data_IF_591262165478
#
_entry.id   IF_591262165478
#
_cell.length_a   1.000
_cell.length_b   1.000
_cell.length_c   1.000
_cell.angle_alpha   90.00
_cell.angle_beta   90.00
_cell.angle_gamma   90.00
#
_symmetry.space_group_name_H-M   'P 1'
#
loop_
_entity.id
_entity.type
_entity.pdbx_description
1 polymer ?
#
# COMPACT_ATOMS: atom_id res chain seq x y z
N UNK A 1 12.16 6.68 -21.53
CA UNK A 1 12.05 8.49 -21.28
C UNK A 1 13.14 8.38 -20.25
N UNK A 2 13.82 7.61 -19.42
CA UNK A 2 14.89 8.14 -17.93
C UNK A 2 16.06 7.42 -18.39
N UNK A 3 16.28 6.31 -19.11
CA UNK A 3 17.41 6.21 -19.84
C UNK A 3 17.74 7.21 -20.82
N UNK A 4 16.67 7.31 -21.69
CA UNK A 4 17.20 8.80 -22.83
C UNK A 4 17.44 9.77 -22.11
N UNK A 5 16.97 10.35 -21.14
CA UNK A 5 17.21 11.57 -20.51
C UNK A 5 18.63 11.72 -19.90
N UNK A 6 18.81 10.72 -19.47
CA UNK A 6 20.25 10.09 -18.53
C UNK A 6 21.52 10.13 -19.46
N UNK A 7 21.14 9.63 -20.99
CA UNK A 7 21.86 8.83 -21.61
C UNK A 7 22.53 10.67 -22.68
N UNK A 8 21.53 11.78 -22.18
CA UNK A 8 22.16 13.01 -22.74
C UNK A 8 22.73 13.97 -21.26
N UNK A 9 23.26 13.11 -20.49
CA UNK A 9 23.37 14.02 -19.27
C UNK A 9 22.22 14.56 -18.26
N UNK A 10 20.79 13.91 -18.40
CA UNK A 10 20.07 15.25 -17.84
C UNK A 10 19.84 14.40 -16.57
N UNK A 11 19.18 14.86 -15.36
CA UNK A 11 18.81 14.71 -14.24
C UNK A 11 17.75 13.84 -13.82
N UNK A 12 17.02 12.73 -14.19
CA UNK A 12 15.29 12.29 -13.43
C UNK A 12 15.73 12.16 -12.40
N UNK A 13 14.74 12.81 -11.54
CA UNK A 13 14.26 12.21 -10.17
C UNK A 13 13.22 11.11 -9.95
N UNK A 14 13.07 10.05 -9.81
CA UNK A 14 12.30 8.69 -9.83
C UNK A 14 11.80 8.98 -8.30
N UNK A 15 10.45 9.32 -8.18
CA UNK A 15 10.17 8.87 -7.26
C UNK A 15 8.19 8.06 -7.11
N UNK A 16 7.74 7.46 -5.70
CA UNK A 16 6.48 6.69 -6.07
C UNK A 16 5.85 7.50 -4.56
N UNK A 17 4.75 7.31 -4.44
CA UNK A 17 3.86 7.61 -3.10
C UNK A 17 4.34 6.27 -2.14
N UNK A 18 4.44 4.83 -2.64
CA UNK A 18 4.65 4.42 -1.72
C UNK A 18 6.14 3.45 -1.71
N UNK A 19 6.50 2.53 -0.70
CA UNK A 19 8.05 2.32 -0.50
C UNK A 19 8.13 1.20 -1.66
N UNK A 20 7.23 -0.12 -1.58
CA UNK A 20 7.75 -0.87 -2.70
C UNK A 20 7.04 -0.19 -4.12
N UNK A 21 6.25 0.52 -4.43
CA UNK A 21 6.56 0.88 -5.81
C UNK A 21 7.85 2.14 -5.91
N UNK A 22 8.34 2.56 -5.00
CA UNK A 22 10.04 3.14 -5.33
C UNK A 22 10.77 2.08 -5.39
N UNK A 23 10.89 1.20 -5.08
CA UNK A 23 11.81 -0.01 -5.32
C UNK A 23 11.95 -1.05 -6.90
N UNK A 24 11.01 -0.26 -7.66
CA UNK A 24 10.42 -1.00 -8.78
C UNK A 24 11.59 0.65 -9.81
N UNK A 25 11.47 1.55 -9.32
CA UNK A 25 12.02 2.52 -10.00
C UNK A 25 13.67 2.53 -10.00
N UNK A 26 14.48 2.61 -11.48
CA UNK A 26 15.91 2.80 -10.78
C UNK A 26 16.37 4.10 -10.11
N UNK A 27 16.99 3.62 -8.98
CA UNK A 27 17.38 5.07 -7.87
C UNK A 27 16.18 5.63 -7.05
N UNK A 28 14.86 5.02 -7.35
CA UNK A 28 13.76 5.38 -6.95
C UNK A 28 13.47 5.58 -5.84
N UNK A 29 13.02 6.79 -4.83
CA UNK A 29 12.66 6.65 -3.45
C UNK A 29 11.20 7.10 -3.09
N UNK A 30 10.64 7.07 -2.22
CA UNK A 30 9.70 7.81 -1.58
C UNK A 30 9.40 9.09 -1.82
N UNK A 31 8.72 9.66 -2.24
CA UNK A 31 8.60 11.41 -2.37
C UNK A 31 8.56 12.43 -1.24
N UNK A 32 7.84 11.63 -0.83
CA UNK A 32 7.77 12.63 1.02
C UNK A 32 9.61 12.17 1.65
N UNK A 33 10.30 10.89 1.16
CA UNK A 33 12.20 11.07 1.67
C UNK A 33 12.89 11.70 0.65
N UNK A 34 12.55 12.00 -0.74
CA UNK A 34 13.27 12.27 -1.63
C UNK A 34 13.11 13.84 -1.53
N UNK A 35 12.06 14.53 -1.38
CA UNK A 35 11.71 16.06 -1.47
C UNK A 35 11.28 16.49 0.07
N UNK A 36 11.69 15.59 1.43
CA UNK A 36 11.14 15.78 2.50
C UNK A 36 9.79 16.62 2.66
N UNK A 37 8.89 16.03 2.37
CA UNK A 37 7.37 16.64 1.95
C UNK A 37 7.14 16.12 4.11
N UNK A 38 6.15 16.81 4.59
CA UNK A 38 6.11 16.62 5.81
C UNK A 38 4.98 15.41 6.13
N UNK A 39 4.94 14.77 6.74
CA UNK A 39 3.32 13.75 7.28
C UNK A 39 2.41 14.01 7.26
N UNK A 40 2.47 15.58 7.74
CA UNK A 40 0.93 16.26 8.17
C UNK A 40 1.16 17.46 7.38
N UNK A 41 0.45 17.49 6.09
CA UNK A 41 0.27 18.60 5.36
C UNK A 41 -0.94 19.47 5.10
N UNK A 42 -0.64 21.04 5.69
CA UNK A 42 -1.79 22.04 5.33
C UNK A 42 -1.61 22.74 4.47
N UNK A 43 -2.41 23.51 4.52
CA UNK A 43 -2.71 24.36 2.64
C UNK A 43 -1.17 24.78 2.84
N UNK A 44 -0.73 25.78 3.36
CA UNK A 44 0.50 27.06 3.28
C UNK A 44 1.68 25.78 3.64
N UNK A 45 2.03 24.42 3.62
CA UNK A 45 2.95 23.47 3.93
C UNK A 45 3.74 23.84 2.92
N UNK A 46 5.00 23.36 2.96
CA UNK A 46 6.13 23.84 2.17
C UNK A 46 7.25 22.70 2.81
N UNK A 47 8.23 21.71 1.63
CA UNK A 47 8.69 20.56 1.99
C UNK A 47 9.86 21.24 2.96
N UNK A 48 10.53 20.62 3.71
CA UNK A 48 11.84 20.43 4.55
C UNK A 48 12.92 20.56 3.88
N UNK A 49 12.88 21.67 2.85
CA UNK A 49 14.08 22.12 1.82
C UNK A 49 14.95 23.25 2.44
N UNK A 50 15.70 23.76 2.47
CA UNK A 50 16.26 25.09 2.62
C UNK A 50 17.34 25.26 1.58
N UNK A 51 16.99 26.57 0.90
CA UNK A 51 17.95 27.11 -0.27
C UNK A 51 19.41 26.62 0.27
N UNK A 52 20.11 26.53 -0.86
CA UNK A 52 21.87 26.52 -0.70
C UNK A 52 22.42 25.13 -0.26
N UNK A 53 21.34 24.23 0.27
CA UNK A 53 21.55 22.81 0.34
C UNK A 53 22.00 22.09 -0.72
N UNK A 54 22.62 20.94 -0.69
CA UNK A 54 22.62 19.77 -2.10
C UNK A 54 21.06 19.57 -2.76
N UNK A 55 20.21 19.39 -1.34
CA UNK A 55 19.16 18.75 -2.05
C UNK A 55 18.20 19.66 -3.44
N UNK A 56 18.68 21.07 -2.45
CA UNK A 56 17.97 22.34 -3.79
C UNK A 56 18.90 22.35 -4.60
N UNK A 57 19.81 22.37 -4.38
CA UNK A 57 21.06 22.34 -5.63
C UNK A 57 20.69 21.10 -7.22
N UNK A 58 20.13 19.30 -6.06
CA UNK A 58 19.52 18.67 -7.08
C UNK A 58 18.51 18.83 -7.87
N UNK A 59 17.63 19.89 -7.13
CA UNK A 59 16.45 20.02 -7.83
C UNK A 59 16.53 21.47 -8.67
N UNK A 60 17.23 22.06 -8.53
CA UNK A 60 17.77 23.27 -9.34
C UNK A 60 18.16 22.35 -10.96
N UNK A 61 19.48 21.46 -10.85
CA UNK A 61 19.77 20.48 -11.49
C UNK A 61 18.81 19.51 -12.39
N UNK A 62 17.69 19.18 -11.88
CA UNK A 62 16.73 18.67 -12.52
C UNK A 62 16.11 18.74 -13.63
N UNK A 63 15.95 17.94 -14.55
CA UNK A 63 15.12 18.00 -15.44
C UNK A 63 13.93 17.83 -15.28
N UNK A 64 13.57 16.48 -15.05
CA UNK A 64 12.19 15.52 -15.14
C UNK A 64 12.19 14.80 -13.51
N UNK A 65 10.75 14.83 -12.96
CA UNK A 65 10.42 14.47 -11.90
C UNK A 65 9.42 13.43 -12.78
N UNK A 66 9.39 12.24 -12.19
CA UNK A 66 8.71 10.70 -12.36
C UNK A 66 8.11 10.53 -10.92
N UNK A 67 6.72 10.89 -10.89
CA UNK A 67 6.40 10.49 -9.35
C UNK A 67 5.23 9.14 -9.91
N UNK A 68 5.53 8.17 -9.66
CA UNK A 68 4.67 6.92 -9.35
C UNK A 68 3.52 6.64 -8.25
N UNK A 69 2.97 6.04 -8.59
CA UNK A 69 1.14 5.66 -7.81
C UNK A 69 0.93 7.23 -7.11
N UNK A 70 1.10 8.35 -8.22
CA UNK A 70 0.76 9.61 -7.20
C UNK A 70 -0.27 9.75 -7.23
N UNK A 71 -1.75 8.74 -7.48
CA UNK A 71 -2.55 9.02 -7.25
C UNK A 71 -3.34 8.78 -5.77
N UNK A 72 -1.76 8.11 -5.26
CA UNK A 72 -2.57 7.94 -3.88
C UNK A 72 -2.30 9.12 -2.57
N UNK A 73 -1.44 9.65 -3.08
CA UNK A 73 -1.78 11.46 -2.25
C UNK A 73 -1.97 12.41 -2.49
N UNK A 74 -2.34 12.77 -1.09
CA UNK A 74 -3.00 13.97 -0.89
C UNK A 74 -2.94 14.99 -1.65
N UNK A 75 -3.61 15.56 -2.34
CA UNK A 75 -3.40 17.11 -3.35
C UNK A 75 -2.07 18.06 -2.51
N UNK A 76 -2.40 18.17 -1.32
CA UNK A 76 -1.46 18.91 -0.29
C UNK A 76 0.11 18.55 -0.42
N UNK A 77 0.30 17.52 -0.89
CA UNK A 77 1.81 16.82 -0.96
C UNK A 77 2.39 17.54 -2.43
N UNK A 78 1.45 17.73 -3.63
CA UNK A 78 1.87 17.99 -5.16
C UNK A 78 2.36 19.41 -4.48
N UNK A 79 0.90 20.38 -3.71
CA UNK A 79 0.88 21.71 -3.69
C UNK A 79 2.17 22.33 -3.15
N UNK A 80 2.53 21.36 -1.81
CA UNK A 80 3.22 21.73 -1.18
C UNK A 80 5.17 21.93 -1.91
N UNK A 81 5.15 20.93 -2.29
CA UNK A 81 6.38 20.62 -3.59
C UNK A 81 6.09 21.75 -4.74
N UNK A 82 5.23 21.73 -5.22
CA UNK A 82 5.22 22.97 -6.46
C UNK A 82 5.68 24.47 -5.50
N UNK A 83 5.01 25.14 -4.39
CA UNK A 83 5.57 25.76 -3.62
C UNK A 83 6.86 25.93 -3.25
N UNK A 84 7.60 24.55 -2.80
CA UNK A 84 8.80 24.88 -2.58
C UNK A 84 9.90 24.99 -4.24
N UNK A 85 9.49 24.35 -5.31
CA UNK A 85 10.27 24.33 -6.30
C UNK A 85 10.58 25.65 -7.04
N UNK A 86 9.04 26.43 -6.52
CA UNK A 86 8.56 27.63 -7.76
C UNK A 86 9.72 28.84 -6.26
N UNK A 87 9.92 28.22 -5.11
CA UNK A 87 10.61 29.06 -4.18
C UNK A 87 12.26 29.02 -4.66
N UNK A 88 12.53 27.73 -4.92
CA UNK A 88 14.07 27.30 -4.90
C UNK A 88 14.20 28.12 -6.84
N UNK A 89 13.49 27.94 -7.80
CA UNK A 89 13.68 28.46 -8.81
C UNK A 89 13.56 30.30 -9.53
N UNK A 90 12.19 30.15 -8.41
CA UNK A 90 12.64 32.11 -8.53
C UNK A 90 13.52 33.08 -8.20
N UNK A 91 14.58 32.70 -7.62
CA UNK A 91 16.18 32.75 -7.80
C UNK A 91 17.31 33.19 -8.85
N UNK A 92 16.60 31.89 -9.89
CA UNK A 92 16.67 32.21 -10.88
C UNK A 92 16.46 33.00 -12.31
N UNK A 93 14.95 32.84 -12.32
CA UNK A 93 13.86 33.34 -13.16
C UNK A 93 13.11 34.01 -12.25
N UNK A 94 12.60 34.84 -11.98
CA UNK A 94 11.07 35.68 -11.05
C UNK A 94 10.44 35.21 -11.54
N UNK A 95 9.76 34.85 -13.25
CA UNK A 95 9.21 34.05 -13.78
C UNK A 95 8.06 32.73 -13.39
N UNK A 96 9.45 31.68 -12.71
CA UNK A 96 9.19 30.72 -11.98
C UNK A 96 8.78 30.38 -10.83
N UNK A 97 8.60 31.95 -9.92
CA UNK A 97 7.01 32.00 -8.87
C UNK A 97 5.96 31.82 -9.55
N UNK A 98 5.51 32.00 -10.85
CA UNK A 98 4.02 32.15 -11.05
C UNK A 98 3.79 30.82 -12.06
N UNK A 99 4.98 29.85 -12.10
CA UNK A 99 4.92 28.92 -13.58
C UNK A 99 5.12 27.48 -12.76
N UNK A 100 3.60 26.63 -12.44
CA UNK A 100 3.83 25.16 -11.74
C UNK A 100 5.41 24.35 -11.91
N UNK A 101 5.28 23.89 -10.46
CA UNK A 101 6.17 23.55 -10.16
C UNK A 101 8.02 24.25 -10.25
N UNK A 102 8.08 25.84 -10.47
CA UNK A 102 8.48 26.65 -10.80
C UNK A 102 9.59 26.14 -12.65
N UNK A 103 8.47 25.69 -13.38
CA UNK A 103 8.74 25.25 -14.95
C UNK A 103 9.29 23.78 -14.65
N UNK A 104 9.65 23.56 -13.85
CA UNK A 104 10.14 22.23 -13.88
C UNK A 104 8.57 20.93 -14.77
N UNK A 105 9.33 19.86 -15.17
CA UNK A 105 8.19 18.78 -15.90
C UNK A 105 8.00 17.85 -14.55
N UNK A 106 6.95 17.95 -14.78
CA UNK A 106 6.53 16.38 -13.54
C UNK A 106 5.51 15.47 -14.21
N UNK A 107 5.51 14.47 -14.54
CA UNK A 107 5.30 13.45 -14.74
C UNK A 107 4.76 12.65 -13.74
N UNK A 108 3.27 12.83 -12.97
CA UNK A 108 2.22 11.71 -12.51
C UNK A 108 1.94 10.47 -13.08
N UNK A 109 2.57 9.25 -12.88
CA UNK A 109 1.98 8.12 -13.03
C UNK A 109 1.13 7.75 -12.00
N UNK A 110 -0.35 7.14 -12.49
CA UNK A 110 -1.46 6.34 -11.57
C UNK A 110 -2.42 5.87 -12.27
N UNK A 111 -3.22 5.59 -11.40
CA UNK A 111 -4.60 4.93 -11.85
C UNK A 111 -5.62 5.38 -10.99
N UNK A 112 -6.51 5.91 -11.88
CA UNK A 112 -7.96 6.61 -11.09
C UNK A 112 -9.05 5.29 -10.51
N UNK A 113 -8.72 4.01 -11.11
CA UNK A 113 -10.04 3.29 -10.76
C UNK A 113 -8.90 2.18 -9.07
N UNK A 114 -7.95 2.79 -8.86
CA UNK A 114 -7.60 2.60 -7.82
C UNK A 114 -7.58 3.17 -6.25
N UNK A 115 -6.89 2.87 -5.14
CA UNK A 115 -7.25 3.53 -3.85
C UNK A 115 -6.79 5.12 -4.23
N UNK A 116 -7.92 5.57 -3.63
CA UNK A 116 -7.46 7.36 -3.53
C UNK A 116 -6.69 7.57 -2.29
N UNK A 117 -6.28 9.12 -1.82
CA UNK A 117 -5.93 9.31 -0.72
C UNK A 117 -6.46 9.30 0.27
N UNK A 118 -5.87 8.37 1.33
CA UNK A 118 -6.45 8.36 2.90
C UNK A 118 -7.00 9.59 3.78
N UNK A 119 -8.32 9.54 3.82
CA UNK A 119 -8.83 10.32 4.88
C UNK A 119 -9.38 9.92 5.95
N UNK A 120 -8.32 9.80 7.54
CA UNK A 120 -9.39 8.96 8.42
C UNK A 120 -9.93 10.06 9.21
N UNK A 121 -11.29 8.61 9.17
CA UNK A 121 -12.85 9.62 9.42
C UNK A 121 -13.35 10.48 8.30
N UNK A 122 -12.97 10.47 7.05
CA UNK A 122 -13.49 11.48 6.24
C UNK A 122 -14.67 10.68 5.29
N UNK A 123 -15.17 11.27 5.11
CA UNK A 123 -16.53 11.16 3.91
C UNK A 123 -16.03 10.82 2.49
N UNK A 124 -16.74 10.61 1.37
CA UNK A 124 -16.21 10.70 0.69
C UNK A 124 -16.37 11.94 -0.31
N UNK A 125 -17.02 12.67 -0.05
CA UNK A 125 -16.21 14.61 -0.35
C UNK A 125 -14.97 14.54 -0.10
N UNK A 126 -14.50 14.44 1.47
CA UNK A 126 -13.54 14.71 1.71
C UNK A 126 -12.29 13.94 0.94
N UNK A 127 -12.51 12.73 0.85
CA UNK A 127 -11.74 11.57 -0.18
C UNK A 127 -11.30 12.57 -1.68
N UNK A 128 -12.45 12.60 -2.21
CA UNK A 128 -12.71 13.49 -3.37
C UNK A 128 -11.90 14.94 -3.32
N UNK A 129 -12.31 15.47 -2.76
CA UNK A 129 -11.67 16.80 -2.27
C UNK A 129 -10.28 16.84 -2.20
N UNK A 130 -9.80 15.65 -1.63
CA UNK A 130 -8.41 15.21 -0.79
C UNK A 130 -7.14 15.54 -2.32
N UNK A 131 -8.21 14.67 -3.38
CA UNK A 131 -7.47 14.00 -4.57
C UNK A 131 -7.03 15.53 -5.34
N UNK A 132 -5.78 14.71 -6.51
CA UNK A 132 -4.83 15.69 -7.25
C UNK A 132 -5.50 16.41 -8.16
N UNK A 133 -6.76 15.85 -8.69
CA UNK A 133 -7.70 16.47 -9.49
C UNK A 133 -9.14 17.62 -8.96
N UNK A 134 -9.02 17.93 -7.79
CA UNK A 134 -8.86 18.82 -7.01
C UNK A 134 -7.97 20.13 -6.62
N UNK A 135 -6.88 19.65 -7.07
CA UNK A 135 -6.08 20.70 -6.70
C UNK A 135 -6.03 21.86 -7.51
N UNK A 136 -5.02 22.95 -7.54
CA UNK A 136 -5.22 24.11 -8.36
C UNK A 136 -4.26 23.90 -9.36
N UNK A 137 -3.63 22.69 -9.44
CA UNK A 137 -2.33 22.59 -10.13
C UNK A 137 -3.23 21.52 -11.23
N UNK A 138 -4.11 21.23 -10.77
CA UNK A 138 -5.24 20.26 -12.22
C UNK A 138 -5.40 20.78 -13.57
N UNK A 139 -5.85 22.24 -13.78
CA UNK A 139 -5.95 22.90 -15.05
C UNK A 139 -4.48 22.96 -15.36
N UNK A 140 -3.35 22.83 -15.09
CA UNK A 140 -2.64 22.95 -16.25
C UNK A 140 -1.67 21.07 -16.43
N UNK A 141 -2.68 20.15 -16.25
CA UNK A 141 -2.00 18.68 -16.24
C UNK A 141 -2.88 18.33 -17.68
N UNK A 142 -1.81 17.96 -18.65
CA UNK A 142 -2.15 17.54 -19.80
C UNK A 142 -2.17 15.71 -19.34
N UNK A 143 -3.40 15.11 -19.83
CA UNK A 143 -3.84 13.54 -19.36
C UNK A 143 -3.18 12.62 -20.34
N UNK A 144 -2.61 11.90 -20.17
CA UNK A 144 -2.14 11.16 -20.97
C UNK A 144 -2.53 9.47 -21.20
N UNK A 145 -3.38 9.22 -21.41
CA UNK A 145 -4.01 7.60 -21.42
C UNK A 145 -2.97 6.40 -22.11
N UNK A 146 -2.65 5.61 -21.39
CA UNK A 146 -1.68 3.71 -21.97
C UNK A 146 -3.25 2.90 -21.91
N UNK A 147 -3.47 3.09 -23.25
CA UNK A 147 -4.38 2.09 -24.05
C UNK A 147 -4.29 0.51 -24.43
N UNK A 148 -3.03 0.24 -24.08
CA UNK A 148 -2.24 -1.16 -24.79
C UNK A 148 -2.50 -1.89 -23.10
N UNK A 149 -2.98 -2.89 -23.29
CA UNK A 149 -2.84 -4.44 -22.31
C UNK A 149 -1.20 -5.04 -22.80
N UNK A 150 -0.19 -4.75 -22.03
CA UNK A 150 1.32 -5.04 -22.40
C UNK A 150 0.92 -6.57 -21.73
N UNK A 151 0.01 -6.85 -20.90
CA UNK A 151 -0.05 -8.15 -20.54
C UNK A 151 -0.90 -9.34 -21.35
N UNK A 152 -1.87 -8.53 -22.82
CA UNK A 152 -1.95 -9.91 -23.53
C UNK A 152 -0.69 -9.58 -24.60
N UNK A 153 0.27 -8.70 -24.72
CA UNK A 153 1.01 -9.17 -25.78
C UNK A 153 1.99 -10.22 -25.57
N UNK A 154 2.85 -10.16 -24.43
CA UNK A 154 2.98 -11.34 -23.94
C UNK A 154 2.84 -12.91 -24.10
N UNK A 155 2.08 -13.30 -24.25
CA UNK A 155 1.75 -14.49 -24.58
C UNK A 155 1.25 -15.05 -26.38
N UNK A 156 1.89 -14.89 -27.00
CA UNK A 156 1.85 -14.84 -28.59
C UNK A 156 1.40 -16.35 -28.76
N UNK A 157 1.48 -17.37 -28.41
CA UNK A 157 1.39 -18.61 -28.57
C UNK A 157 0.18 -19.63 -28.53
N UNK A 158 -1.15 -19.30 -27.59
CA UNK A 158 -2.08 -19.75 -27.88
C UNK A 158 -3.57 -18.76 -27.39
N UNK A 159 -4.07 -18.89 -28.59
CA UNK A 159 -5.12 -17.88 -29.09
C UNK A 159 -6.32 -17.98 -28.01
N UNK A 160 -6.69 -19.06 -27.39
CA UNK A 160 -7.37 -19.61 -26.69
C UNK A 160 -6.85 -19.11 -24.74
N UNK A 161 -5.68 -18.70 -24.82
CA UNK A 161 -5.15 -18.31 -23.33
C UNK A 161 -5.53 -16.88 -23.47
N UNK A 162 -5.11 -16.15 -24.99
CA UNK A 162 -4.95 -14.70 -24.98
C UNK A 162 -6.40 -14.28 -24.98
N UNK A 163 -7.13 -14.95 -25.43
CA UNK A 163 -8.97 -15.02 -25.47
C UNK A 163 -9.56 -14.40 -23.85
N UNK A 164 -9.06 -15.91 -23.22
CA UNK A 164 -9.23 -16.14 -22.05
C UNK A 164 -8.74 -14.64 -20.48
N UNK A 165 -7.00 -13.91 -20.96
CA UNK A 165 -6.14 -13.16 -20.28
C UNK A 165 -7.38 -12.02 -20.61
N UNK A 166 -7.90 -11.26 -21.65
CA UNK A 166 -8.25 -10.22 -22.61
C UNK A 166 -10.05 -10.73 -21.78
N UNK A 167 -10.58 -11.20 -21.49
CA UNK A 167 -11.82 -11.73 -21.21
C UNK A 167 -11.80 -11.22 -19.11
N UNK A 168 -10.60 -11.71 -18.80
CA UNK A 168 -10.53 -11.39 -17.12
C UNK A 168 -10.15 -9.94 -17.09
N UNK A 169 -9.23 -10.10 -18.05
CA UNK A 169 -8.36 -7.94 -17.85
C UNK A 169 -9.53 -7.27 -18.26
N UNK A 170 -10.88 -7.44 -19.00
CA UNK A 170 -11.77 -6.80 -18.84
C UNK A 170 -13.01 -6.80 -18.04
N UNK A 171 -12.96 -7.78 -17.38
CA UNK A 171 -13.95 -7.87 -16.47
C UNK A 171 -13.26 -6.90 -15.25
N UNK A 172 -12.00 -6.96 -14.82
CA UNK A 172 -11.10 -6.30 -14.01
C UNK A 172 -11.58 -4.72 -14.07
N UNK A 173 -11.09 -4.33 -15.26
CA UNK A 173 -11.67 -3.00 -15.79
C UNK A 173 -12.70 -2.71 -15.42
N UNK A 174 -13.82 -3.29 -15.81
CA UNK A 174 -15.28 -3.45 -15.40
C UNK A 174 -15.75 -2.49 -14.07
N UNK A 175 -14.97 -3.45 -13.29
CA UNK A 175 -14.90 -3.34 -11.74
C UNK A 175 -14.78 -2.29 -11.14
N UNK A 176 -13.20 -1.70 -12.11
CA UNK A 176 -12.59 -0.39 -11.09
C UNK A 176 -13.27 0.68 -12.38
N UNK A 177 -14.22 0.48 -13.78
CA UNK A 177 -15.23 1.63 -13.98
C UNK A 177 -16.59 1.73 -12.93
N UNK A 178 -16.19 0.70 -12.55
CA UNK A 178 -18.27 0.34 -11.92
C UNK A 178 -19.12 0.19 -12.66
N UNK A 179 -19.06 -0.92 -14.10
CA UNK A 179 -19.31 -1.16 -15.61
C UNK A 179 -20.43 -2.40 -15.28
N UNK A 180 -19.79 -2.99 -13.96
CA UNK A 180 -20.49 -4.56 -13.64
C UNK A 180 -21.91 -4.30 -12.85
N UNK A 181 -23.11 -4.52 -13.56
CA UNK A 181 -24.18 -4.14 -13.16
C UNK A 181 -24.54 -4.87 -11.71
N UNK A 182 -25.38 -3.94 -11.05
CA UNK A 182 -25.21 -3.35 -9.42
C UNK A 182 -26.46 -3.36 -9.08
N UNK A 183 -27.12 -3.81 -8.11
CA UNK A 183 -28.00 -4.05 -7.11
C UNK A 183 -27.73 -2.81 -6.07
N UNK A 184 -29.05 -1.97 -5.12
CA UNK A 184 -28.79 -1.42 -4.11
C UNK A 184 -29.11 -2.35 -3.02
N UNK A 185 -29.04 -2.57 -1.86
CA UNK A 185 -29.72 -2.91 -0.56
C UNK A 185 -30.58 -2.22 0.25
N UNK A 186 -31.40 -2.42 0.92
CA UNK A 186 -32.10 -1.28 2.14
C UNK A 186 -31.16 -1.01 2.59
N UNK A 187 -30.73 0.46 2.68
CA UNK A 187 -30.05 1.91 3.64
C UNK A 187 -28.68 2.10 2.57
N UNK A 188 -28.64 1.45 1.22
CA UNK A 188 -27.64 1.92 0.52
C UNK A 188 -27.98 3.25 -0.28
N UNK A 189 -27.20 4.16 -0.28
CA UNK A 189 -27.29 5.45 -1.08
C UNK A 189 -27.57 5.62 -2.35
N UNK A 190 -26.39 4.44 -2.86
CA UNK A 190 -26.24 3.95 -4.38
C UNK A 190 -26.17 2.60 -4.69
N UNK A 191 -26.48 2.23 -5.56
CA UNK A 191 -26.26 1.07 -6.00
C UNK A 191 -24.97 0.21 -6.35
N UNK A 192 -24.04 -0.43 -4.98
CA UNK A 192 -23.00 -1.06 -5.17
C UNK A 192 -22.54 -2.49 -5.34
N UNK A 193 -24.01 -3.29 -5.00
CA UNK A 193 -23.82 -5.09 -4.84
C UNK A 193 -23.86 -5.23 -6.20
N UNK A 194 -22.42 -6.17 -6.29
CA UNK A 194 -22.49 -6.98 -7.79
C UNK A 194 -22.14 -8.30 -7.17
N UNK A 195 -22.40 -9.20 -8.36
CA UNK A 195 -22.31 -10.54 -7.86
C UNK A 195 -20.81 -11.37 -8.56
N UNK A 196 -19.98 -11.90 -7.85
CA UNK A 196 -19.05 -12.53 -8.44
C UNK A 196 -18.74 -13.53 -9.30
N UNK A 197 -18.22 -13.87 -11.06
CA UNK A 197 -18.06 -14.96 -11.06
C UNK A 197 -18.23 -16.50 -10.27
N UNK A 198 -19.10 -17.56 -10.27
CA UNK A 198 -18.93 -18.29 -9.45
C UNK A 198 -17.35 -19.41 -9.34
N UNK A 199 -17.07 -19.32 -10.80
CA UNK A 199 -15.69 -19.66 -11.19
C UNK A 199 -14.36 -19.42 -9.89
N UNK A 200 -14.63 -18.21 -9.95
CA UNK A 200 -13.71 -17.71 -8.73
C UNK A 200 -13.99 -17.30 -7.32
N UNK A 201 -15.32 -18.01 -6.99
CA UNK A 201 -15.54 -18.24 -5.25
C UNK A 201 -14.94 -19.60 -5.29
N UNK A 202 -15.05 -19.48 -3.58
CA UNK A 202 -14.30 -20.87 -3.04
C UNK A 202 -15.49 -21.51 -2.38
N UNK A 203 -15.81 -22.36 -2.44
CA UNK A 203 -16.99 -23.26 -2.47
C UNK A 203 -16.98 -23.78 -1.02
N UNK A 204 -17.38 -23.16 0.40
CA UNK A 204 -17.21 -23.48 1.54
C UNK A 204 -17.02 -25.00 2.13
N UNK A 205 -16.59 -25.18 2.48
CA UNK A 205 -16.22 -26.38 3.41
C UNK A 205 -16.48 -25.92 5.36
N UNK A 206 -16.16 -26.77 5.85
CA UNK A 206 -16.99 -27.02 7.03
C UNK A 206 -15.56 -25.71 7.56
N UNK A 207 -14.52 -25.78 7.10
CA UNK A 207 -13.35 -24.60 7.84
C UNK A 207 -13.06 -24.05 6.80
N UNK A 208 -13.89 -22.72 6.37
CA UNK A 208 -13.59 -21.87 5.70
C UNK A 208 -12.01 -20.63 5.76
N UNK A 209 -11.65 -20.66 6.85
CA UNK A 209 -10.45 -20.29 6.59
C UNK A 209 -9.43 -21.20 6.29
N UNK A 210 -9.93 -22.57 6.90
CA UNK A 210 -8.87 -23.51 5.91
C UNK A 210 -8.80 -23.51 3.88
N UNK A 211 -9.98 -23.14 3.60
CA UNK A 211 -10.23 -23.40 2.19
C UNK A 211 -9.92 -22.41 1.59
N UNK A 212 -9.44 -20.92 2.10
CA UNK A 212 -9.23 -20.02 1.62
C UNK A 212 -7.22 -19.94 1.64
N UNK A 213 -7.30 -20.67 2.60
CA UNK A 213 -5.45 -20.52 3.17
C UNK A 213 -4.81 -22.02 2.30
N UNK A 214 -5.97 -23.10 1.94
CA UNK A 214 -5.22 -24.13 0.41
C UNK A 214 -5.46 -23.96 -0.40
N UNK A 215 -6.46 -23.08 -0.81
CA UNK A 215 -6.52 -22.63 -2.49
C UNK A 215 -5.01 -21.83 -2.65
N UNK A 216 -4.56 -20.64 -2.08
CA UNK A 216 -3.55 -19.61 -1.87
C UNK A 216 -2.23 -20.16 -1.57
N UNK A 217 -2.36 -21.63 -0.95
CA UNK A 217 -0.96 -22.00 -0.16
C UNK A 217 -1.03 -23.41 -0.34
N UNK A 218 -1.22 -23.56 -1.60
CA UNK A 218 -1.07 -25.27 -1.52
C UNK A 218 0.40 -25.81 -1.48
N UNK A 219 0.06 -27.29 -0.65
CA UNK A 219 1.60 -27.89 -0.16
C UNK A 219 2.05 -26.93 0.76
N UNK A 220 1.33 -26.23 1.85
CA UNK A 220 1.99 -25.23 2.76
C UNK A 220 3.00 -25.72 3.48
N UNK A 221 2.80 -26.72 3.90
CA UNK A 221 4.10 -28.31 4.78
C UNK A 221 4.96 -28.03 4.13
N UNK A 222 5.46 -28.20 2.76
CA UNK A 222 6.07 -28.67 2.14
C UNK A 222 6.95 -27.46 1.90
N UNK A 223 6.34 -26.52 1.36
CA UNK A 223 6.63 -25.26 0.80
C UNK A 223 7.47 -23.56 1.89
N UNK A 224 6.78 -23.67 3.16
CA UNK A 224 6.85 -22.95 3.91
C UNK A 224 7.74 -22.22 4.47
N UNK A 225 8.86 -22.53 3.85
CA UNK A 225 10.37 -21.48 3.99
C UNK A 225 10.79 -21.38 2.56
N UNK A 226 10.04 -21.50 1.46
CA UNK A 226 9.99 -21.51 -0.10
C UNK A 226 10.03 -19.56 -0.10
N UNK A 227 11.29 -18.93 -0.17
CA UNK A 227 10.83 -17.35 -0.66
C UNK A 227 9.98 -16.87 -2.01
N UNK A 228 10.57 -17.79 -3.08
CA UNK A 228 9.81 -17.53 -3.96
C UNK A 228 8.26 -17.96 -4.20
N UNK A 229 8.29 -19.09 -3.69
CA UNK A 229 6.64 -19.42 -3.28
C UNK A 229 6.05 -18.79 -1.95
N UNK A 230 6.42 -18.10 -1.63
CA UNK A 230 5.83 -17.14 -0.52
C UNK A 230 5.23 -15.69 -1.40
N UNK A 231 6.54 -15.37 -1.94
CA UNK A 231 6.80 -13.77 -2.32
C UNK A 231 5.72 -13.58 -3.91
N UNK A 232 5.20 -14.76 -4.34
CA UNK A 232 4.15 -14.93 -5.26
C UNK A 232 2.88 -15.04 -4.85
N UNK A 233 2.57 -15.16 -3.71
CA UNK A 233 1.41 -15.32 -2.74
C UNK A 233 0.86 -14.40 -1.75
N UNK A 234 -0.87 -14.04 -1.31
CA UNK A 234 -1.39 -13.14 -0.51
C UNK A 234 -2.40 -13.55 -0.24
N UNK A 235 -2.98 -13.15 0.78
CA UNK A 235 -4.72 -13.07 1.25
C UNK A 235 -4.63 -11.97 1.38
N UNK A 236 -5.81 -11.58 0.26
CA UNK A 236 -5.93 -9.81 0.61
C UNK A 236 -7.27 -9.79 1.25
N UNK A 237 -7.20 -8.63 2.29
CA UNK A 237 -8.46 -8.56 2.80
C UNK A 237 -8.46 -6.93 3.63
N UNK A 238 -9.90 -6.29 3.82
CA UNK A 238 -10.18 -4.86 3.74
C UNK A 238 -9.99 -4.36 4.93
N UNK A 239 -9.33 -5.34 6.17
CA UNK A 239 -9.07 -4.60 7.20
C UNK A 239 -7.85 -5.21 8.18
N UNK A 240 -7.18 -4.22 8.86
CA UNK A 240 -6.42 -5.24 9.69
C UNK A 240 -6.90 -6.49 10.30
N UNK A 241 -7.02 -6.28 11.04
CA UNK A 241 -8.43 -7.14 12.44
C UNK A 241 -8.64 -8.82 11.15
N UNK A 242 -8.92 -8.23 10.05
CA UNK A 242 -9.00 -9.74 9.37
C UNK A 242 -8.27 -10.21 8.72
N UNK A 243 -6.66 -9.16 8.41
CA UNK A 243 -5.23 -10.04 8.05
C UNK A 243 -4.87 -10.81 9.31
N UNK A 244 -5.05 -9.81 10.04
CA UNK A 244 -4.59 -10.58 11.80
C UNK A 244 -5.13 -11.91 11.82
N UNK A 245 -6.48 -12.20 11.99
CA UNK A 245 -6.82 -13.34 11.88
C UNK A 245 -6.17 -14.62 11.01
N UNK A 246 -6.20 -13.94 9.68
CA UNK A 246 -5.88 -14.85 8.60
C UNK A 246 -4.35 -15.37 9.18
N UNK A 247 -3.30 -14.35 9.46
CA UNK A 247 -1.59 -14.38 10.12
C UNK A 247 -1.54 -15.61 11.03
N UNK A 248 -2.55 -15.13 12.18
CA UNK A 248 -3.00 -16.02 13.52
C UNK A 248 -2.81 -17.27 12.99
N UNK A 249 -3.89 -17.83 11.94
CA UNK A 249 -4.45 -18.86 11.86
C UNK A 249 -2.86 -19.60 10.64
N UNK A 250 -2.13 -19.06 10.35
CA UNK A 250 -1.05 -19.96 9.63
C UNK A 250 -0.05 -19.76 10.61
N UNK A 251 0.09 -18.91 11.35
CA UNK A 251 1.47 -18.99 12.47
C UNK A 251 2.21 -20.44 13.04
N UNK A 252 0.45 -21.07 13.71
CA UNK A 252 0.86 -22.63 14.07
C UNK A 252 0.59 -23.54 12.83
N UNK A 253 0.62 -23.55 11.52
CA UNK A 253 0.51 -24.41 10.37
C UNK A 253 2.19 -24.45 10.31
N UNK A 254 3.27 -23.07 10.73
CA UNK A 254 4.83 -23.48 10.44
C UNK A 254 5.13 -24.03 11.63
N UNK A 255 6.04 -25.32 11.43
CA UNK A 255 6.72 -26.26 12.29
C UNK A 255 7.95 -25.38 12.64
N UNK A 256 8.16 -25.71 14.28
CA UNK A 256 9.28 -25.24 15.08
C UNK A 256 8.66 -24.50 16.44
N UNK A 257 9.70 -24.11 17.02
CA UNK A 257 9.37 -23.33 18.38
C UNK A 257 9.06 -21.93 18.43
N UNK A 258 8.03 -21.46 18.89
CA UNK A 258 6.99 -19.70 18.91
C UNK A 258 8.00 -19.18 19.81
N UNK A 259 8.47 -18.12 19.16
CA UNK A 259 9.02 -16.91 19.90
C UNK A 259 8.00 -15.95 20.00
N UNK A 260 7.14 -15.95 21.48
CA UNK A 260 6.75 -14.72 21.71
C UNK A 260 7.64 -13.12 22.29
N UNK A 261 7.70 -12.55 21.35
CA UNK A 261 8.03 -10.86 21.21
C UNK A 261 7.01 -9.86 21.61
N UNK A 262 7.32 -9.39 23.02
CA UNK A 262 6.46 -8.60 23.58
C UNK A 262 7.15 -7.07 23.41
N UNK A 263 5.85 -5.45 23.44
CA UNK A 263 6.69 -4.75 23.34
C UNK A 263 6.94 -4.29 24.94
N UNK A 264 7.72 -3.06 25.09
CA UNK A 264 7.88 -2.13 25.96
C UNK A 264 6.90 -0.75 25.37
N UNK A 265 5.89 -0.61 25.74
CA UNK A 265 5.02 0.60 25.85
C UNK A 265 5.18 2.03 26.73
N UNK A 266 5.26 2.95 26.40
CA UNK A 266 5.31 4.27 27.31
C UNK A 266 4.23 5.42 26.77
N UNK A 267 3.96 6.18 27.17
CA UNK A 267 3.68 7.34 27.22
C UNK A 267 4.80 9.03 26.70
N UNK A 268 4.66 9.04 25.37
CA UNK A 268 6.07 10.05 25.37
C UNK A 268 5.93 11.65 26.59
N UNK A 269 7.29 11.45 26.77
CA UNK A 269 7.63 12.54 27.66
C UNK A 269 7.77 14.35 27.20
N UNK A 270 6.93 14.25 26.39
CA UNK A 270 6.67 15.58 25.77
C UNK A 270 5.28 16.14 25.46
N UNK A 271 4.45 14.75 26.39
CA UNK A 271 3.29 14.69 26.33
C UNK A 271 2.95 15.84 27.73
N UNK A 272 2.27 17.11 27.86
CA UNK A 272 1.98 17.82 29.10
C UNK A 272 1.40 17.13 30.11
N UNK A 273 1.16 16.58 31.26
CA UNK A 273 0.31 16.25 32.38
C UNK A 273 0.85 14.54 32.47
N UNK A 274 2.25 13.82 31.90
CA UNK A 274 2.52 12.70 32.02
C UNK A 274 2.09 12.03 32.94
N UNK A 275 2.77 12.16 34.03
CA UNK A 275 2.28 11.81 35.53
C UNK A 275 0.73 11.50 36.18
N UNK A 276 -0.04 12.12 35.11
CA UNK A 276 -1.45 12.36 35.42
C UNK A 276 -1.52 11.05 34.60
N UNK A 277 -1.38 11.08 33.31
CA UNK A 277 -1.54 9.85 32.13
C UNK A 277 -1.45 8.88 32.53
N UNK A 278 -0.09 7.98 33.25
CA UNK A 278 0.44 7.00 33.61
C UNK A 278 -0.59 6.56 34.62
N UNK A 279 -1.23 7.39 35.36
CA UNK A 279 -2.34 7.28 36.04
C UNK A 279 -3.58 6.78 35.98
N UNK A 280 -3.84 7.17 34.84
CA UNK A 280 -5.11 6.91 34.30
C UNK A 280 -4.96 5.70 33.08
N UNK A 281 -4.22 5.39 32.22
CA UNK A 281 -3.98 4.63 31.09
C UNK A 281 -3.08 3.99 31.32
N UNK A 282 -3.47 2.74 32.27
CA UNK A 282 -2.55 1.37 32.53
C UNK A 282 -2.14 1.12 31.36
N UNK A 283 -0.71 -0.05 31.64
CA UNK A 283 0.06 -0.56 30.89
C UNK A 283 -0.53 -1.64 29.79
N UNK A 284 -1.82 -2.49 30.62
CA UNK A 284 -2.54 -3.11 29.79
C UNK A 284 -3.28 -2.43 28.54
N UNK A 285 -4.52 -1.40 28.71
CA UNK A 285 -4.64 -1.06 28.21
C UNK A 285 -3.77 0.08 27.04
N UNK A 286 -2.75 0.63 27.23
CA UNK A 286 -1.45 1.01 26.30
C UNK A 286 -1.05 -0.28 25.10
N UNK A 287 -0.89 -1.48 26.07
CA UNK A 287 -0.39 -2.23 24.65
C UNK A 287 -1.84 -3.17 23.73
N UNK A 288 -3.18 -2.70 24.56
CA UNK A 288 -4.19 -3.23 23.46
C UNK A 288 -3.93 -1.89 22.61
N UNK A 289 -3.52 -0.77 22.63
CA UNK A 289 -4.21 -0.07 21.37
C UNK A 289 -3.14 -0.35 20.49
N UNK A 290 -4.15 -0.55 18.70
CA UNK A 290 -3.57 -0.99 17.48
C UNK A 290 -3.77 -0.17 16.75
N UNK A 291 -3.03 -0.14 15.40
CA UNK A 291 -3.20 1.30 14.63
C UNK A 291 -2.97 0.67 13.37
N UNK A 292 -2.91 1.96 12.48
CA UNK A 292 -2.32 1.63 10.99
C UNK A 292 -0.65 1.75 10.47
N UNK A 293 -0.31 0.90 10.01
CA UNK A 293 0.89 0.45 10.05
C UNK A 293 2.03 0.46 11.24
N UNK A 294 1.26 0.39 12.64
CA UNK A 294 1.99 0.27 13.56
C UNK A 294 2.05 -1.13 14.10
N UNK A 295 3.41 -1.94 14.68
CA UNK A 295 3.32 -3.11 15.30
C UNK A 295 2.43 -3.70 16.69
N UNK A 296 2.05 -4.84 16.64
CA UNK A 296 1.37 -5.40 17.91
C UNK A 296 2.40 -5.04 18.84
N UNK A 297 1.49 -5.07 20.40
CA UNK A 297 2.31 -5.55 21.27
C UNK A 297 2.95 -7.08 21.41
N UNK A 298 2.32 -7.89 21.18
CA UNK A 298 2.49 -9.20 21.09
C UNK A 298 2.42 -9.79 19.66
N UNK A 299 4.03 -9.95 19.19
CA UNK A 299 4.22 -10.74 17.86
C UNK A 299 4.18 -12.26 18.29
N UNK A 300 4.27 -13.19 17.09
CA UNK A 300 4.13 -14.62 17.64
C UNK A 300 5.55 -14.66 16.19
N UNK A 301 6.54 -15.31 16.09
CA UNK A 301 7.75 -15.57 15.27
C UNK A 301 8.08 -16.98 15.26
N UNK A 302 8.14 -17.45 14.31
CA UNK A 302 9.14 -18.75 13.80
C UNK A 302 10.17 -18.49 12.44
N UNK A 303 11.00 -19.55 12.66
CA UNK A 303 12.06 -19.30 11.06
C UNK A 303 11.54 -19.85 9.85
N UNK A 304 11.11 -19.45 8.81
CA UNK A 304 10.41 -19.53 7.78
C UNK A 304 9.04 -18.16 7.64
N UNK A 305 8.54 -17.81 8.86
CA UNK A 305 7.49 -17.10 8.68
C UNK A 305 7.88 -16.16 7.69
N UNK A 306 7.09 -15.64 6.43
CA UNK A 306 7.00 -14.33 6.25
C UNK A 306 6.71 -12.94 6.42
N UNK A 307 7.32 -11.74 6.69
CA UNK A 307 7.24 -10.45 7.73
C UNK A 307 7.19 -9.25 6.70
N UNK A 308 6.63 -8.48 7.08
CA UNK A 308 6.24 -7.16 6.23
C UNK A 308 6.71 -6.07 6.96
N UNK A 309 7.82 -5.16 6.43
CA UNK A 309 8.21 -4.12 7.23
C UNK A 309 7.41 -3.01 7.20
N UNK A 310 7.01 -2.12 8.55
CA UNK A 310 6.20 -0.91 8.64
C UNK A 310 6.83 0.08 8.32
N UNK A 311 8.25 0.26 8.88
CA UNK A 311 8.64 1.50 8.47
C UNK A 311 9.78 1.27 7.40
N UNK A 312 10.39 2.83 6.92
CA UNK A 312 11.72 2.76 6.19
C UNK A 312 12.98 2.45 7.15
N UNK A 313 13.85 1.37 7.39
CA UNK A 313 15.10 0.82 7.72
C UNK A 313 15.89 1.51 7.21
N UNK A 314 16.36 0.89 6.00
CA UNK A 314 17.26 1.31 4.99
C UNK A 314 16.96 1.42 3.56
N UNK A 315 16.27 2.61 2.82
CA UNK A 315 15.91 2.44 1.67
C UNK A 315 17.18 2.14 0.48
N UNK A 316 18.03 2.37 0.85
CA UNK A 316 19.38 1.71 -0.13
C UNK A 316 19.65 0.51 -0.47
N UNK A 317 19.32 -0.06 0.37
CA UNK A 317 19.36 -1.63 0.91
C UNK A 317 18.11 -2.18 0.56
N UNK A 318 16.79 -1.47 -0.06
CA UNK A 318 15.60 -2.08 0.01
C UNK A 318 14.80 -2.83 0.72
N UNK A 319 15.05 -2.24 2.28
CA UNK A 319 14.41 -2.05 3.14
C UNK A 319 13.46 -0.67 3.87
N UNK A 320 12.40 -0.72 3.30
CA UNK A 320 11.44 0.21 2.53
C UNK A 320 9.84 -0.34 3.77
N UNK A 321 9.24 1.12 4.34
CA UNK A 321 7.70 -0.05 4.46
C UNK A 321 7.50 -0.67 3.17
N UNK A 322 6.15 -1.77 3.55
CA UNK A 322 6.01 -2.51 2.55
C UNK A 322 6.63 -3.66 2.18
N UNK A 323 8.22 -4.09 2.11
CA UNK A 323 9.09 -4.89 1.82
C UNK A 323 8.92 -6.38 2.54
N UNK A 324 8.50 -6.96 1.98
CA UNK A 324 8.11 -8.82 2.47
C UNK A 324 9.61 -9.67 2.50
N UNK A 325 9.70 -9.74 3.87
CA UNK A 325 10.77 -10.93 4.16
C UNK A 325 10.69 -11.96 4.77
N UNK A 326 11.68 -12.98 4.96
CA UNK A 326 11.17 -14.14 5.52
C UNK A 326 12.23 -14.34 6.26
N UNK A 327 11.69 -14.63 7.59
CA UNK A 327 12.56 -14.94 8.42
C UNK A 327 13.39 -16.49 8.78
N UNK A 328 14.67 -15.97 8.42
CA UNK A 328 15.89 -16.91 8.60
C UNK A 328 16.18 -17.54 10.29
N UNK A 329 16.07 -16.19 11.02
CA UNK A 329 16.90 -16.63 12.69
C UNK A 329 15.88 -15.51 13.89
N UNK A 330 15.35 -16.50 14.98
CA UNK A 330 14.51 -15.24 15.80
C UNK A 330 16.13 -14.78 16.73
N UNK A 331 16.64 -14.42 16.95
CA UNK A 331 17.46 -14.02 17.86
C UNK A 331 17.19 -13.29 18.96
N UNK A 332 17.99 -12.87 20.34
CA UNK A 332 16.95 -12.12 21.70
C UNK A 332 16.73 -10.75 21.16
N UNK A 333 17.72 -10.39 20.32
CA UNK A 333 17.69 -8.61 20.29
C UNK A 333 17.12 -8.08 19.32
N UNK A 334 17.22 -9.11 18.04
CA UNK A 334 16.98 -8.82 16.36
C UNK A 334 16.64 -10.08 15.89
N UNK A 335 15.94 -9.87 14.44
CA UNK A 335 15.59 -10.81 14.43
C UNK A 335 16.09 -11.15 12.67
N UNK A 336 16.77 -11.71 12.16
CA UNK A 336 17.23 -11.91 10.99
C UNK A 336 16.16 -12.20 9.78
N UNK A 337 16.74 -12.07 8.86
CA UNK A 337 15.44 -11.97 8.03
C UNK A 337 15.96 -11.44 6.63
N UNK A 338 15.20 -12.33 5.49
CA UNK A 338 15.92 -12.41 3.71
C UNK A 338 14.86 -11.75 3.15
N UNK A 339 15.21 -10.53 2.26
CA UNK A 339 14.43 -10.25 1.26
C UNK A 339 13.64 -11.12 0.31
N UNK A 340 12.68 -11.21 0.18
CA UNK A 340 11.84 -12.38 -0.79
C UNK A 340 11.71 -11.59 -1.96
N UNK A 341 11.89 -10.50 -2.57
CA UNK A 341 11.53 -10.18 -4.38
C UNK A 341 12.51 -8.79 -4.64
N UNK A 342 12.74 -8.81 -5.60
CA UNK A 342 13.39 -7.20 -6.06
C UNK A 342 14.68 -7.51 -6.16
N UNK A 343 15.33 -6.56 -6.61
CA UNK A 343 16.73 -6.34 -6.81
C UNK A 343 17.71 -6.90 -5.72
N UNK A 344 17.27 -6.88 -4.61
CA UNK A 344 18.19 -7.20 -3.18
C UNK A 344 17.41 -8.89 -2.92
N UNK A 345 16.85 -9.46 -3.92
CA UNK A 345 16.11 -10.45 -3.04
C UNK A 345 17.50 -11.46 -2.50
N UNK A 346 17.11 -12.82 -1.70
CA UNK A 346 18.60 -13.11 -0.56
C UNK A 346 19.21 -12.69 -0.25
N UNK A 347 19.19 -11.31 -0.02
CA UNK A 347 20.19 -10.80 1.03
C UNK A 347 19.62 -10.97 2.66
N UNK A 348 20.27 -11.12 3.52
CA UNK A 348 19.93 -11.46 5.01
C UNK A 348 20.25 -10.41 5.61
N UNK A 349 19.37 -9.65 6.68
CA UNK A 349 19.34 -8.24 6.94
C UNK A 349 19.11 -8.76 8.97
N UNK A 350 19.59 -7.80 9.65
CA UNK A 350 19.59 -7.92 10.90
C UNK A 350 17.97 -6.98 11.30
N UNK A 351 17.17 -7.21 11.98
CA UNK A 351 16.25 -6.14 12.31
C UNK A 351 15.96 -6.08 13.43
N UNK A 352 16.46 -4.75 14.30
CA UNK A 352 16.28 -4.39 15.40
C UNK A 352 15.03 -3.79 16.23
N UNK A 353 14.79 -3.66 17.62
CA UNK A 353 13.71 -3.43 17.94
C UNK A 353 13.86 -1.99 17.60
N UNK A 354 12.86 -1.01 17.03
CA UNK A 354 13.01 0.69 17.32
C UNK A 354 11.82 0.97 18.06
N UNK A 355 11.87 2.20 18.57
CA UNK A 355 11.00 3.15 18.69
C UNK A 355 9.60 3.55 17.96
N UNK A 356 9.03 3.60 18.03
CA UNK A 356 7.76 3.89 17.07
C UNK A 356 6.73 4.63 17.89
N UNK A 357 6.35 5.99 17.17
CA UNK A 357 4.82 6.31 17.83
C UNK A 357 3.98 6.49 17.20
N UNK A 358 2.55 6.82 17.57
CA UNK A 358 1.59 6.53 17.03
C UNK A 358 0.72 7.99 18.10
N UNK A 359 0.12 9.00 17.00
CA UNK A 359 -0.56 10.07 17.60
C UNK A 359 -1.93 9.80 17.19
N UNK A 360 -2.77 9.84 17.64
CA UNK A 360 -4.18 9.87 17.43
C UNK A 360 -5.62 10.75 18.17
N UNK A 361 -6.31 11.47 17.86
CA UNK A 361 -7.35 11.97 17.74
C UNK A 361 -8.32 11.21 18.87
N UNK A 362 -7.94 9.92 19.34
CA UNK A 362 -9.27 9.19 19.78
C UNK A 362 -8.38 9.04 21.24
N UNK A 363 -7.13 9.82 21.77
CA UNK A 363 -6.64 9.76 22.90
C UNK A 363 -5.60 10.82 23.40
N UNK A 364 -5.54 11.69 24.71
CA UNK A 364 -4.99 12.93 24.25
C UNK A 364 -3.57 13.04 24.67
N UNK A 365 -2.99 11.46 24.54
CA UNK A 365 -1.39 11.64 24.68
C UNK A 365 -1.03 11.15 23.17
N UNK A 366 0.55 10.78 23.03
CA UNK A 366 1.19 9.92 21.95
C UNK A 366 1.88 8.91 22.80
N UNK A 367 1.39 7.97 21.88
CA UNK A 367 1.96 6.59 22.61
C UNK A 367 3.41 5.94 21.94
N UNK A 368 4.13 5.93 22.23
CA UNK A 368 5.27 5.43 22.37
C UNK A 368 5.66 3.65 22.42
N UNK A 369 6.01 2.80 21.21
CA UNK A 369 6.05 1.91 21.34
C UNK A 369 7.30 1.02 20.95
N UNK A 370 8.13 0.83 21.77
CA UNK A 370 9.39 -0.21 21.47
C UNK A 370 9.18 -1.54 20.98
N UNK A 371 9.40 -1.79 19.77
CA UNK A 371 8.66 -3.42 19.00
C UNK A 371 10.03 -3.38 17.88
N UNK A 372 9.32 -4.70 17.37
CA UNK A 372 10.27 -4.86 15.96
C UNK A 372 8.93 -4.19 15.04
N UNK A 373 9.80 -3.33 13.96
CA UNK A 373 8.55 -2.84 13.08
C UNK A 373 8.57 -3.43 11.91
N UNK A 374 7.75 -4.83 12.13
CA UNK A 374 7.12 -5.82 11.72
C UNK A 374 6.03 -6.45 11.62
N UNK A 375 4.95 -6.80 10.62
CA UNK A 375 3.96 -7.55 10.96
C UNK A 375 3.77 -9.06 9.87
N UNK A 376 3.01 -9.69 10.22
CA UNK A 376 3.43 -11.22 9.75
C UNK A 376 2.44 -11.19 8.47
N UNK A 377 2.93 -11.83 7.22
CA UNK A 377 2.07 -11.19 6.13
C UNK A 377 2.13 -12.39 5.58
N UNK A 378 1.66 -13.18 5.61
CA UNK A 378 0.68 -14.10 4.89
C UNK A 378 -0.02 -14.02 4.48
N UNK A 379 -1.24 -12.80 4.92
CA UNK A 379 -2.12 -11.76 4.72
C UNK A 379 -1.89 -10.64 4.46
N UNK A 380 -2.61 -9.45 3.66
CA UNK A 380 -1.69 -8.17 4.06
C UNK A 380 -3.42 -7.36 3.62
N UNK A 381 -3.64 -6.24 3.91
CA UNK A 381 -4.54 -5.11 3.96
C UNK A 381 -4.56 -5.13 2.37
N UNK A 382 -5.80 -4.87 1.61
CA UNK A 382 -5.73 -4.16 0.48
C UNK A 382 -4.71 -3.22 -0.15
N UNK A 383 -5.13 -2.61 0.40
CA UNK A 383 -4.58 -1.87 0.23
C UNK A 383 -2.67 -1.61 0.50
N UNK A 384 -2.18 -2.24 1.26
CA UNK A 384 -0.94 -3.04 1.35
C UNK A 384 -0.38 -3.25 0.39
N UNK A 385 -1.35 -3.77 -0.67
CA UNK A 385 -0.85 -4.88 -1.96
C UNK A 385 -0.83 -4.17 -3.41
N UNK A 386 -0.95 -2.76 -3.23
CA UNK A 386 -1.08 -1.97 -4.36
C UNK A 386 0.55 -1.78 -4.95
N UNK A 387 0.70 -1.74 -6.29
CA UNK A 387 1.62 -2.38 -6.68
C UNK A 387 2.90 -3.22 -6.80
N UNK A 388 1.82 -3.99 -6.16
CA UNK A 388 2.20 -5.63 -6.16
C UNK A 388 1.75 -6.68 -7.60
N UNK A 389 2.46 -7.72 -7.35
CA UNK A 389 1.72 -8.16 -8.77
C UNK A 389 2.04 -10.06 -8.22
N UNK A 390 0.81 -10.93 -8.26
CA UNK A 390 0.75 -12.10 -7.38
C UNK A 390 0.61 -13.48 -8.57
N UNK A 391 1.11 -13.94 -8.55
CA UNK A 391 0.70 -15.71 -8.92
C UNK A 391 -0.87 -16.29 -8.64
N UNK A 392 -0.65 -15.81 -7.17
CA UNK A 392 -1.78 -16.60 -6.52
C UNK A 392 -2.75 -15.74 -5.42
N UNK A 393 -3.90 -15.23 -5.44
CA UNK A 393 -4.30 -13.99 -4.82
C UNK A 393 -5.67 -15.16 -3.99
N UNK A 394 -6.19 -14.97 -2.87
CA UNK A 394 -7.41 -14.96 -2.04
C UNK A 394 -7.51 -13.73 -1.51
N UNK A 395 -9.09 -13.44 -1.77
CA UNK A 395 -9.91 -12.32 -1.43
C UNK A 395 -10.89 -12.53 -0.58
N UNK A 396 -10.45 -12.35 1.09
CA UNK A 396 -11.09 -12.78 2.17
C UNK A 396 -12.18 -11.18 2.74
N UNK A 397 -13.16 -11.74 2.14
CA UNK A 397 -14.46 -10.78 2.41
C UNK A 397 -15.36 -11.53 3.54
N UNK A 398 -15.04 -11.27 4.54
CA UNK A 398 -15.59 -11.39 5.45
C UNK A 398 -16.81 -10.48 6.28
N UNK A 399 -16.22 -9.02 5.55
CA UNK A 399 -16.77 -7.74 5.62
C UNK A 399 -16.10 -7.40 4.09
N UNK A 400 -17.56 -6.73 3.76
CA UNK A 400 -17.30 -5.53 2.48
C UNK A 400 -16.32 -4.77 2.33
N UNK A 401 -16.11 -4.25 1.47
CA UNK A 401 -14.63 -3.53 1.23
C UNK A 401 -15.79 -2.07 1.02
N UNK A 402 -14.55 -0.81 1.69
CA UNK A 402 -15.67 0.56 1.94
C UNK A 402 -15.13 1.48 1.38
N UNK A 403 -14.11 1.12 0.56
CA UNK A 403 -13.45 2.15 -0.03
C UNK A 403 -13.73 2.41 -1.63
N UNK A 404 -12.80 3.25 -2.04
CA UNK A 404 -13.07 3.34 -3.88
C UNK A 404 -11.92 2.53 -4.13
N UNK A 405 -12.20 1.70 -5.56
CA UNK A 405 -11.42 1.02 -6.02
C UNK A 405 -10.35 -0.30 -5.04
N UNK A 406 -11.15 -0.46 -4.06
CA UNK A 406 -10.33 -1.39 -3.27
C UNK A 406 -10.47 -3.08 -3.54
N UNK A 407 -12.12 -2.98 -4.20
CA UNK A 407 -12.36 -4.01 -5.08
C UNK A 407 -11.36 -4.53 -6.49
N UNK A 408 -11.30 -3.30 -7.43
CA UNK A 408 -10.29 -3.31 -8.14
C UNK A 408 -8.81 -3.84 -8.11
N UNK A 409 -8.35 -3.26 -6.98
CA UNK A 409 -6.75 -3.21 -6.36
C UNK A 409 -7.04 -4.44 -5.72
N UNK A 410 -7.37 -5.60 -5.33
CA UNK A 410 -7.42 -6.75 -4.61
C UNK A 410 -7.40 -7.66 -6.41
N UNK A 411 -8.75 -7.11 -7.15
CA UNK A 411 -8.40 -8.93 -7.75
C UNK A 411 -7.54 -7.68 -9.40
N UNK A 412 -7.02 -7.16 -9.41
CA UNK A 412 -6.06 -7.12 -9.78
C UNK A 412 -4.31 -7.45 -9.85
N UNK A 413 -4.79 -7.83 -8.68
CA UNK A 413 -2.98 -8.17 -8.08
C UNK A 413 -3.03 -9.62 -8.46
N UNK A 414 -3.92 -10.33 -9.06
CA UNK A 414 -3.85 -11.65 -9.80
C UNK A 414 -3.03 -11.74 -10.97
N UNK A 415 -2.50 -12.44 -11.90
CA UNK A 415 -1.70 -12.25 -12.95
C UNK A 415 -2.95 -12.90 -14.17
N UNK A 416 -3.51 -14.20 -13.40
CA UNK A 416 -4.74 -14.97 -14.18
C UNK A 416 -6.07 -15.32 -13.76
N UNK A 417 -6.94 -15.15 -14.22
CA UNK A 417 -7.96 -16.25 -13.57
C UNK A 417 -7.90 -16.79 -12.76
N UNK A 418 -6.94 -18.35 -12.80
CA UNK A 418 -7.16 -19.61 -12.13
C UNK A 418 -6.17 -19.02 -10.64
N UNK A 419 -5.42 -17.59 -10.94
CA UNK A 419 -4.83 -17.42 -9.50
C UNK A 419 -5.36 -16.70 -8.74
N UNK A 420 -6.46 -16.16 -9.07
CA UNK A 420 -7.44 -15.14 -8.14
C UNK A 420 -8.38 -16.75 -7.76
N UNK A 421 -8.66 -16.53 -6.33
CA UNK A 421 -9.73 -17.07 -5.42
C UNK A 421 -11.10 -16.32 -4.46
N UNK A 422 -11.94 -16.12 -4.81
CA UNK A 422 -12.78 -14.75 -3.47
C UNK A 422 -13.40 -15.77 -2.51
N UNK A 423 -13.71 -15.62 -1.11
CA UNK A 423 -14.08 -15.81 -0.21
C UNK A 423 -15.67 -14.98 0.41
N UNK A 424 -16.25 -15.03 -0.04
CA UNK A 424 -17.20 -13.78 0.72
C UNK A 424 -18.54 -14.59 1.16
N UNK A 425 -18.47 -13.48 2.34
CA UNK A 425 -19.18 -13.98 3.71
C UNK A 425 -20.84 -12.83 3.86
N UNK A 426 -21.72 -12.98 3.88
CA UNK A 426 -23.03 -11.88 4.29
C UNK A 426 -22.73 -11.76 5.88
N UNK A 427 -24.04 -10.78 6.38
CA UNK A 427 -23.42 -11.07 7.74
C UNK A 427 -24.32 -11.98 8.55
N UNK A 428 -25.30 -12.73 7.92
CA UNK A 428 -25.58 -13.83 8.68
C UNK A 428 -24.39 -14.84 9.06
N UNK A 429 -23.33 -14.83 7.78
CA UNK A 429 -22.11 -15.87 8.12
C UNK A 429 -22.08 -16.50 7.01
N UNK A 430 -23.45 -16.71 6.15
CA UNK A 430 -23.50 -17.85 5.00
C UNK A 430 -22.52 -17.22 3.87
N UNK A 431 -22.24 -18.06 3.49
CA UNK A 431 -21.28 -17.94 2.11
C UNK A 431 -22.28 -17.36 0.95
N UNK A 432 -21.36 -16.05 0.09
CA UNK A 432 -22.64 -15.31 -0.71
C UNK A 432 -21.48 -15.48 -2.14
N UNK A 433 -22.27 -15.07 -3.04
CA UNK A 433 -21.83 -14.72 -4.07
C UNK A 433 -21.46 -12.86 -4.46
N UNK A 434 -22.53 -12.43 -4.01
CA UNK A 434 -22.66 -10.76 -3.61
C UNK A 434 -21.63 -10.25 -2.47
N UNK A 435 -20.54 -8.74 -3.61
CA UNK A 435 -19.98 -8.21 -2.23
C UNK A 435 -20.52 -6.81 -2.79
N UNK A 436 -20.19 -5.72 -1.93
CA UNK A 436 -20.08 -4.45 -2.85
C UNK A 436 -19.05 -3.80 -3.29
N UNK A 437 -18.91 -3.32 -4.59
CA UNK A 437 -17.30 -2.30 -5.09
C UNK A 437 -18.02 -0.94 -5.17
N UNK A 438 -17.24 -0.69 -4.25
CA UNK A 438 -17.51 1.25 -3.86
C UNK A 438 -17.10 2.11 -5.37
N UNK A 439 -17.44 2.21 -5.94
CA UNK A 439 -16.51 3.33 -7.50
C UNK A 439 -16.93 4.62 -7.50
N UNK A 440 -16.24 6.15 -7.14
CA UNK A 440 -16.54 7.28 -6.85
C UNK A 440 -16.65 8.06 -8.56
N UNK A 441 -17.87 7.86 -9.20
CA UNK A 441 -17.74 8.18 -10.72
C UNK A 441 -17.18 9.65 -11.09
N UNK A 442 -17.33 10.73 -9.66
CA UNK A 442 -16.88 11.72 -9.99
C UNK A 442 -15.26 12.12 -10.42
N UNK A 443 -14.37 10.73 -10.20
CA UNK A 443 -12.77 10.89 -10.17
C UNK A 443 -12.73 10.21 -11.68
N UNK A 444 -13.76 9.21 -11.84
CA UNK A 444 -13.27 8.63 -13.44
C UNK A 444 -13.60 9.47 -14.55
N UNK A 445 -14.34 10.05 -14.78
CA UNK A 445 -15.00 11.51 -15.68
C UNK A 445 -13.67 11.96 -16.43
N UNK A 446 -12.46 11.92 -16.18
CA UNK A 446 -11.07 12.38 -16.28
C UNK A 446 -10.33 11.41 -17.28
N UNK A 447 -10.99 9.95 -17.33
CA UNK A 447 -10.01 8.93 -17.98
C UNK A 447 -10.29 8.77 -19.40
N UNK A 448 -11.51 9.54 -19.77
CA UNK A 448 -11.69 9.58 -21.07
C UNK A 448 -11.36 10.53 -22.17
#
# INVERSE_FOLDING_TARGET
MVGYLRAKNKIVLTVASSGVAALLLQGGRTAHSRFKIPCEVEEDTVCDVSRGTMLSELIELTSLVIWDEALMANKRCFEALDRTFRDIEKAKSPEAAHTPFGGKVVVLGGDLRQILPVVEGGTREDIISSTIIRSRLWPHVEILSLKQNMRLVCSPDDPSKQQEVAAFSRWILDIGEGKIPCTARDGDDEPSWITVPQQLLITPDEDRLAAIVHSVYPNFHARYKDPVYLSQRAILAPTNELTDTVNDYMIPLVPGTEKECLSSDTIDKSTAQQEAYDLLYPIEFLNSISGNSFPQHKIILKPGIPIMLLRNLNQRAGLCNGTRLIITSVGEWTIEAKIMNGRQANQAFAIPRITLTLKSNKWPFVLQRRQYPIRVCYAMTINKSQGQTLSAVGVYLKKPIFSHGQLYVAVSRATTKQGLKIYIKDDDGKATNDTKNVVYREVLQYLD
#
